data_IF_178999115496
#
_entry.id   IF_178999115496
#
_cell.length_a   1.000
_cell.length_b   1.000
_cell.length_c   1.000
_cell.angle_alpha   90.00
_cell.angle_beta   90.00
_cell.angle_gamma   90.00
#
_symmetry.space_group_name_H-M   'P 1'
#
loop_
_entity.id
_entity.type
_entity.pdbx_description
1 polymer ?
#
# COMPACT_ATOMS: atom_id res chain seq x y z
N UNK A 1 -11.37 -15.82 6.75
CA UNK A 1 -11.61 -14.38 6.49
C UNK A 1 -9.85 -14.00 5.43
N UNK A 2 -10.27 -12.85 4.62
CA UNK A 2 -9.10 -12.45 4.42
C UNK A 2 -8.72 -11.61 5.42
N UNK A 3 -6.93 -11.78 5.70
CA UNK A 3 -6.19 -10.56 6.10
C UNK A 3 -6.08 -9.58 5.90
N UNK A 4 -5.86 -8.66 6.87
CA UNK A 4 -5.96 -6.69 6.23
C UNK A 4 -4.28 -6.81 6.61
N UNK A 5 -3.93 -5.94 5.35
CA UNK A 5 -2.38 -5.33 5.42
C UNK A 5 -2.41 -3.77 5.06
N UNK A 6 -2.05 -3.14 5.92
CA UNK A 6 -2.13 -1.96 6.35
C UNK A 6 -0.95 -1.28 5.44
N UNK A 7 -0.38 -0.43 4.36
CA UNK A 7 0.30 0.27 3.92
C UNK A 7 0.31 1.46 4.18
N UNK A 8 0.86 2.39 5.28
CA UNK A 8 1.09 3.61 5.20
C UNK A 8 2.30 4.28 4.65
N UNK A 9 1.65 5.42 4.19
CA UNK A 9 2.44 6.16 3.38
C UNK A 9 2.95 7.96 4.15
N UNK A 10 4.28 7.69 5.20
CA UNK A 10 4.30 8.98 5.79
C UNK A 10 5.00 9.98 5.18
N UNK A 11 4.95 11.20 5.99
CA UNK A 11 5.33 12.51 5.51
C UNK A 11 6.87 12.69 4.68
N UNK A 12 7.27 11.62 5.24
CA UNK A 12 9.07 11.97 4.08
C UNK A 12 8.77 10.74 2.78
N UNK A 13 7.71 10.41 2.46
CA UNK A 13 7.03 9.51 1.11
C UNK A 13 7.82 8.46 1.30
N UNK A 14 7.90 7.56 2.66
CA UNK A 14 8.24 6.18 3.30
C UNK A 14 7.48 5.35 3.08
N UNK A 15 7.45 4.18 2.74
CA UNK A 15 6.44 2.91 2.38
C UNK A 15 6.28 2.10 3.94
N UNK A 16 4.79 1.91 4.66
CA UNK A 16 5.30 0.80 5.89
C UNK A 16 4.17 -0.27 5.40
N UNK A 17 4.68 -1.51 6.02
CA UNK A 17 4.08 -2.77 5.99
C UNK A 17 3.91 -3.15 7.12
N UNK A 18 2.36 -3.19 7.71
CA UNK A 18 2.17 -3.21 8.63
C UNK A 18 2.68 -2.58 9.58
N UNK A 19 2.69 -1.62 9.80
CA UNK A 19 3.87 -0.57 10.78
C UNK A 19 5.29 -0.88 10.48
N UNK A 20 5.86 -1.46 9.56
CA UNK A 20 7.02 -1.46 9.54
C UNK A 20 8.03 -1.15 8.24
N UNK A 21 8.68 0.12 8.31
CA UNK A 21 9.41 0.73 7.49
C UNK A 21 10.29 -0.34 6.49
N UNK A 22 9.53 -0.36 4.90
CA UNK A 22 10.30 -0.73 4.25
C UNK A 22 11.72 0.08 3.49
N UNK A 23 12.44 -0.83 3.13
CA UNK A 23 13.85 -0.34 2.52
C UNK A 23 13.61 0.45 1.15
N UNK A 24 12.96 -0.03 0.10
CA UNK A 24 12.86 -0.04 -0.54
C UNK A 24 11.77 -0.23 -1.80
N UNK A 25 11.45 0.14 -3.32
CA UNK A 25 10.24 -0.09 -3.87
C UNK A 25 10.76 -2.02 -3.77
N UNK A 26 11.88 -2.40 -4.17
CA UNK A 26 12.33 -3.76 -4.31
C UNK A 26 11.49 -4.73 -2.97
N UNK A 27 12.11 -3.85 -1.96
CA UNK A 27 10.94 -4.88 -0.84
C UNK A 27 9.65 -4.81 -0.83
N UNK A 28 8.90 -3.60 -1.27
CA UNK A 28 7.72 -3.35 -1.40
C UNK A 28 6.85 -4.47 -2.52
N UNK A 29 7.64 -4.36 -3.84
CA UNK A 29 7.24 -5.54 -5.11
C UNK A 29 7.21 -7.10 -3.89
N UNK A 30 8.14 -7.31 -3.39
CA UNK A 30 8.50 -8.36 -2.89
C UNK A 30 7.09 -9.08 -2.34
N UNK A 31 6.94 -8.21 -0.81
CA UNK A 31 5.89 -7.82 -0.35
C UNK A 31 4.33 -8.41 -1.03
N UNK A 32 4.27 -7.26 -2.15
CA UNK A 32 3.26 -7.60 -2.89
C UNK A 32 3.16 -8.70 -3.65
N UNK A 33 4.03 -8.97 -4.25
CA UNK A 33 4.08 -10.45 -5.02
C UNK A 33 3.51 -11.75 -4.47
N UNK A 34 4.24 -11.71 -2.80
CA UNK A 34 3.75 -12.40 -2.19
C UNK A 34 2.27 -12.75 -1.69
N UNK A 35 1.70 -11.30 -1.23
CA UNK A 35 0.17 -11.27 -1.27
C UNK A 35 -0.69 -11.49 -2.28
N UNK A 36 -0.25 -11.39 -3.44
CA UNK A 36 -0.90 -11.58 -4.41
C UNK A 36 -1.01 -13.15 -4.72
N UNK A 37 0.02 -13.79 -4.77
CA UNK A 37 0.19 -15.33 -4.61
C UNK A 37 -0.26 -16.51 -3.53
N UNK A 38 -1.43 -15.41 -2.38
CA UNK A 38 -2.31 -15.78 -1.10
C UNK A 38 -3.11 -15.97 -1.59
N UNK A 39 -3.83 -17.11 -1.02
CA UNK A 39 -5.44 -17.48 -0.90
C UNK A 39 -5.95 -17.65 0.19
N UNK A 40 -6.93 -17.12 0.82
CA UNK A 40 -7.82 -15.95 0.08
C UNK A 40 -6.64 -14.70 0.05
N UNK A 41 -6.29 -14.26 -1.40
CA UNK A 41 -5.75 -12.47 -1.49
C UNK A 41 -6.26 -11.40 0.10
N UNK A 42 -5.49 -11.04 0.66
CA UNK A 42 -5.34 -10.45 1.59
C UNK A 42 -6.12 -8.64 1.06
N UNK A 43 -6.48 -8.14 1.63
CA UNK A 43 -6.88 -6.83 1.45
C UNK A 43 -6.09 -5.87 2.20
N UNK A 44 -5.88 -4.86 0.87
CA UNK A 44 -4.67 -4.11 0.91
C UNK A 44 -5.18 -2.90 1.14
N UNK A 45 -5.07 -2.37 2.51
CA UNK A 45 -5.71 -0.93 2.94
C UNK A 45 -4.55 0.33 3.03
N UNK A 46 -4.26 1.13 1.89
CA UNK A 46 -3.22 2.49 1.62
C UNK A 46 -4.28 3.30 2.28
N UNK A 47 -2.83 3.84 3.65
CA UNK A 47 -3.07 5.10 3.99
C UNK A 47 -2.18 6.36 3.72
N UNK A 48 -2.43 6.99 3.19
CA UNK A 48 -1.48 7.94 3.27
C UNK A 48 -1.56 9.13 3.76
N UNK A 49 -0.52 9.72 4.12
CA UNK A 49 -0.66 10.66 5.20
C UNK A 49 -0.70 12.22 4.67
N UNK A 50 -1.46 12.86 5.34
CA UNK A 50 -1.67 14.24 4.86
C UNK A 50 -0.89 14.84 4.02
N UNK A 51 0.35 14.82 4.55
CA UNK A 51 2.06 16.02 4.63
C UNK A 51 2.43 15.36 3.50
N UNK A 52 2.13 13.84 3.06
CA UNK A 52 2.52 13.19 1.98
C UNK A 52 2.30 13.53 0.67
N UNK A 53 3.72 13.43 -0.13
CA UNK A 53 2.96 13.51 -1.95
C UNK A 53 2.38 12.44 -2.26
N UNK A 54 1.79 12.56 -3.40
CA UNK A 54 0.81 11.95 -4.42
C UNK A 54 1.41 10.43 -4.73
N UNK A 55 3.15 10.76 -5.55
CA UNK A 55 3.87 9.90 -6.35
C UNK A 55 4.01 8.57 -5.24
N UNK A 56 4.78 8.36 -4.16
CA UNK A 56 4.30 7.54 -3.44
C UNK A 56 2.90 6.19 -3.62
N UNK A 57 1.92 7.26 -3.57
CA UNK A 57 0.59 6.99 -3.25
C UNK A 57 0.45 6.06 -4.88
N UNK A 58 0.66 6.67 -5.44
CA UNK A 58 0.38 6.45 -7.24
C UNK A 58 1.06 4.93 -7.34
N UNK A 59 2.38 5.22 -6.80
CA UNK A 59 3.44 3.78 -7.05
C UNK A 59 3.00 2.77 -6.72
N UNK A 60 2.28 2.64 -5.21
CA UNK A 60 1.82 1.46 -4.39
C UNK A 60 1.01 0.89 -5.32
N UNK A 61 -0.33 1.66 -5.76
CA UNK A 61 -1.46 1.69 -6.28
C UNK A 61 -0.80 0.48 -7.54
N UNK A 62 -0.11 1.63 -8.54
CA UNK A 62 0.35 0.97 -9.85
C UNK A 62 0.92 -0.67 -9.77
N UNK A 63 2.00 -0.70 -8.77
CA UNK A 63 2.38 -2.19 -8.49
C UNK A 63 1.52 -2.80 -7.93
N UNK A 64 0.67 -3.04 -7.00
CA UNK A 64 -0.30 -3.69 -6.61
C UNK A 64 -1.11 -4.19 -7.72
N UNK A 65 -1.58 -3.16 -8.43
CA UNK A 65 -2.63 -3.67 -9.93
C UNK A 65 -1.07 -4.26 -10.96
N UNK A 66 -0.55 -4.21 -11.44
CA UNK A 66 0.76 -4.73 -11.70
C UNK A 66 0.86 -6.00 -11.32
N UNK A 67 0.91 -6.42 -10.42
CA UNK A 67 0.76 -7.90 -9.51
C UNK A 67 -0.28 -8.33 -9.45
N UNK A 68 -1.48 -8.35 -9.94
CA UNK A 68 -2.55 -8.77 -9.72
C UNK A 68 -3.20 -9.15 -8.54
N UNK A 69 -3.02 -7.77 -7.48
CA UNK A 69 -3.69 -7.71 -5.98
C UNK A 69 -5.14 -6.64 -6.14
N UNK A 70 -6.24 -7.57 -6.20
CA UNK A 70 -7.69 -6.66 -6.78
C UNK A 70 -8.50 -6.34 -6.14
N UNK A 71 -7.93 -6.82 -4.41
CA UNK A 71 -8.60 -6.52 -3.54
C UNK A 71 -7.85 -4.55 -2.58
N UNK A 72 -8.28 -3.64 -3.05
CA UNK A 72 -7.43 -2.86 -2.88
C UNK A 72 -8.48 -1.36 -2.15
N UNK A 73 -8.52 -1.02 -1.52
CA UNK A 73 -8.82 0.55 -0.13
C UNK A 73 -8.09 1.13 -0.10
N UNK A 74 -7.70 2.48 -0.35
CA UNK A 74 -7.59 3.70 -0.02
C UNK A 74 -8.03 4.36 1.01
N UNK A 75 -8.20 4.47 2.15
CA UNK A 75 -8.38 4.54 3.27
C UNK A 75 -7.83 5.96 4.22
N UNK A 76 -8.67 6.76 4.15
CA UNK A 76 -8.44 8.00 4.84
C UNK A 76 -8.30 9.45 3.83
N UNK A 77 -8.91 8.94 2.27
CA UNK A 77 -8.82 9.65 1.07
C UNK A 77 -9.48 11.01 1.57
N UNK A 78 -10.33 11.06 2.38
CA UNK A 78 -11.20 12.42 2.61
C UNK A 78 -9.82 13.46 2.82
N UNK A 79 -8.92 13.15 3.57
CA UNK A 79 -7.83 13.64 4.07
C UNK A 79 -7.65 15.09 2.80
N UNK A 80 -7.68 14.60 1.46
CA UNK A 80 -7.44 15.11 -0.11
C UNK A 80 -8.26 15.79 -0.47
N UNK A 81 -9.31 16.08 -0.64
CA UNK A 81 -10.59 17.05 -0.66
C UNK A 81 -10.81 18.61 -0.18
N UNK A 82 -9.53 18.70 0.38
CA UNK A 82 -9.45 20.39 0.21
C UNK A 82 -8.81 21.44 -0.86
#
# INVERSE_FOLDING_TARGET
KPVVVQIDITPDSAVMWNGERLANREALEAKLAAAGKSDPQPELHIKPNKDATYAPVAMVLAESQRLGLTKLGIVGSEQFLQ
#
